data_IF_397591944365
#
_entry.id   IF_397591944365
#
_cell.length_a   1.000
_cell.length_b   1.000
_cell.length_c   1.000
_cell.angle_alpha   90.00
_cell.angle_beta   90.00
_cell.angle_gamma   90.00
#
_symmetry.space_group_name_H-M   'P 1'
#
loop_
_entity.id
_entity.type
_entity.pdbx_description
1 polymer ?
#
# COMPACT_ATOMS: atom_id res chain seq x y z
N UNK A 1 16.57 16.51 -21.35
CA UNK A 1 15.62 15.25 -20.84
C UNK A 1 15.41 15.95 -19.67
N UNK A 2 13.66 16.49 -19.16
CA UNK A 2 13.24 16.65 -18.18
C UNK A 2 14.31 14.82 -16.77
N UNK A 3 14.34 15.49 -15.55
CA UNK A 3 14.91 14.92 -14.93
C UNK A 3 13.75 13.32 -14.17
N UNK A 4 12.51 14.19 -14.55
CA UNK A 4 11.24 12.74 -14.38
C UNK A 4 11.01 11.82 -15.16
N UNK A 5 11.54 12.41 -16.47
CA UNK A 5 11.29 11.93 -17.99
C UNK A 5 12.34 10.69 -17.71
N UNK A 6 13.80 10.45 -16.75
CA UNK A 6 14.12 9.71 -16.71
C UNK A 6 13.90 9.06 -15.90
N UNK A 7 12.96 9.14 -14.59
CA UNK A 7 12.33 8.32 -13.77
C UNK A 7 11.28 7.35 -14.21
N UNK A 8 10.21 8.19 -15.30
CA UNK A 8 9.45 7.61 -16.07
C UNK A 8 10.13 6.22 -16.73
N UNK A 9 11.01 6.60 -17.63
CA UNK A 9 11.84 5.43 -18.07
C UNK A 9 12.23 4.11 -17.29
N UNK A 10 12.41 4.67 -16.30
CA UNK A 10 12.82 3.58 -14.96
C UNK A 10 11.40 2.29 -14.77
N UNK A 11 10.37 3.35 -15.10
CA UNK A 11 9.16 2.21 -15.26
C UNK A 11 9.00 1.20 -16.20
N UNK A 12 9.67 1.65 -17.42
CA UNK A 12 9.37 0.65 -18.51
C UNK A 12 10.53 -0.84 -18.30
N UNK A 13 11.22 -0.45 -17.39
CA UNK A 13 12.55 -2.02 -16.93
C UNK A 13 11.78 -2.64 -16.07
N UNK A 14 10.43 -2.48 -15.99
CA UNK A 14 9.81 -3.38 -15.05
C UNK A 14 10.34 -4.09 -13.89
N UNK A 15 9.94 -5.39 -13.40
CA UNK A 15 10.10 -5.82 -12.24
C UNK A 15 11.90 -6.52 -12.33
N UNK A 16 12.59 -6.13 -11.37
CA UNK A 16 13.88 -6.96 -11.72
C UNK A 16 14.33 -7.36 -10.44
N UNK A 17 14.14 -9.02 -9.91
CA UNK A 17 14.99 -9.36 -8.70
C UNK A 17 16.60 -9.13 -8.48
N UNK A 18 16.65 -8.63 -7.24
CA UNK A 18 18.52 -8.46 -7.02
C UNK A 18 18.75 -7.17 -6.44
N UNK A 19 19.74 -7.50 -5.73
CA UNK A 19 20.09 -6.76 -4.57
C UNK A 19 21.57 -5.64 -4.96
N UNK A 20 22.56 -6.12 -6.21
CA UNK A 20 23.46 -5.88 -6.73
C UNK A 20 23.41 -4.70 -7.14
N UNK A 21 22.45 -4.17 -8.40
CA UNK A 21 22.21 -2.83 -8.46
C UNK A 21 22.20 -1.46 -7.47
N UNK A 22 21.03 -2.13 -6.59
CA UNK A 22 21.12 -1.05 -5.42
C UNK A 22 21.94 -0.99 -4.45
N UNK A 23 22.73 -1.94 -3.90
CA UNK A 23 23.76 -2.01 -3.40
C UNK A 23 25.46 -1.36 -3.85
N UNK A 24 25.54 -1.25 -4.92
CA UNK A 24 25.99 -0.76 -5.73
C UNK A 24 26.06 0.44 -5.84
N UNK A 25 25.17 1.20 -5.97
CA UNK A 25 24.34 2.87 -6.20
C UNK A 25 24.37 3.42 -4.56
N UNK A 26 23.83 3.00 -3.64
CA UNK A 26 23.85 3.19 -1.88
C UNK A 26 25.57 3.09 -1.96
N UNK A 27 26.47 2.16 -1.84
CA UNK A 27 27.69 2.68 -2.16
C UNK A 27 27.96 3.99 -2.65
N UNK A 28 27.61 4.04 -3.97
CA UNK A 28 28.06 5.54 -4.79
C UNK A 28 27.89 6.76 -4.16
N UNK A 29 26.36 6.36 -3.70
CA UNK A 29 25.40 7.74 -2.76
C UNK A 29 26.47 7.94 -0.75
N UNK A 30 27.29 7.18 -0.64
CA UNK A 30 27.86 7.30 0.56
C UNK A 30 27.02 6.07 1.83
N UNK A 31 26.48 5.35 1.38
CA UNK A 31 25.38 4.25 2.18
C UNK A 31 24.69 5.55 3.22
N UNK A 32 23.52 5.82 2.82
CA UNK A 32 22.65 6.66 3.71
C UNK A 32 22.34 5.97 4.68
N UNK A 33 21.28 4.64 4.18
CA UNK A 33 20.78 3.43 4.71
C UNK A 33 21.21 2.93 5.28
N UNK A 34 22.94 3.40 6.11
CA UNK A 34 23.09 2.84 7.41
C UNK A 34 23.53 3.83 8.49
N UNK A 35 22.91 4.78 8.02
CA UNK A 35 22.91 5.91 8.99
C UNK A 35 22.06 6.19 9.89
N UNK A 36 21.08 5.72 10.11
CA UNK A 36 19.87 4.88 11.02
C UNK A 36 19.15 3.39 11.53
N UNK A 37 18.97 3.04 12.08
CA UNK A 37 18.07 1.81 12.74
C UNK A 37 16.92 1.83 11.72
N UNK A 38 16.19 1.03 11.40
CA UNK A 38 15.31 0.88 10.63
C UNK A 38 14.15 -0.60 10.99
N UNK A 39 13.03 0.01 11.00
CA UNK A 39 12.07 -1.18 11.13
C UNK A 39 11.28 -1.88 9.35
N UNK A 40 11.85 -3.21 8.93
CA UNK A 40 11.49 -3.38 8.01
C UNK A 40 10.23 -4.29 7.94
N UNK A 41 9.25 -3.85 7.10
CA UNK A 41 7.65 -4.35 6.77
C UNK A 41 7.74 -5.44 6.04
N UNK A 42 6.85 -6.23 5.78
CA UNK A 42 6.71 -7.45 4.41
C UNK A 42 5.70 -7.78 4.97
N UNK A 43 4.84 -8.45 3.41
CA UNK A 43 3.45 -9.08 3.96
C UNK A 43 3.08 -9.04 2.52
N UNK A 44 1.62 -9.25 2.15
CA UNK A 44 0.60 -9.27 1.25
C UNK A 44 -0.25 -8.21 1.28
N UNK A 45 -1.02 -8.00 2.53
CA UNK A 45 -1.74 -7.03 2.65
C UNK A 45 -1.50 -5.91 4.09
N UNK A 46 -1.94 -4.74 4.15
CA UNK A 46 -1.43 -4.21 5.35
C UNK A 46 -0.61 -3.50 5.88
N UNK A 47 0.58 -3.75 4.98
CA UNK A 47 2.21 -3.39 5.10
C UNK A 47 2.11 -1.82 5.26
N UNK A 48 1.90 -0.86 4.29
CA UNK A 48 1.68 0.54 5.13
C UNK A 48 0.51 0.91 5.77
N UNK A 49 -0.14 0.18 5.83
CA UNK A 49 -1.05 0.81 7.24
C UNK A 49 -0.24 0.17 8.64
N UNK A 50 0.98 -1.01 8.82
CA UNK A 50 1.33 -0.71 10.02
C UNK A 50 2.91 0.05 9.77
N UNK A 51 2.71 0.39 8.70
CA UNK A 51 4.26 1.51 8.75
C UNK A 51 3.62 2.84 8.96
N UNK A 52 2.37 3.13 8.45
CA UNK A 52 1.86 4.54 9.07
C UNK A 52 1.50 4.50 10.43
N UNK A 53 0.97 3.75 11.04
CA UNK A 53 0.64 3.37 12.35
C UNK A 53 2.53 3.58 13.29
N UNK A 54 3.28 2.94 12.62
CA UNK A 54 4.11 2.78 13.17
C UNK A 54 4.92 4.26 13.50
N UNK A 55 4.72 5.25 12.37
CA UNK A 55 4.98 6.44 12.15
C UNK A 55 4.76 7.34 12.90
N UNK A 56 3.58 7.28 12.72
CA UNK A 56 2.51 8.27 14.36
C UNK A 56 3.13 7.55 15.48
N UNK A 57 3.03 6.67 15.76
CA UNK A 57 3.54 6.36 16.99
C UNK A 57 5.24 6.47 17.43
N UNK A 58 6.48 6.77 16.39
CA UNK A 58 7.83 7.11 16.44
C UNK A 58 7.52 8.34 17.03
N UNK A 59 6.96 9.45 15.56
CA UNK A 59 6.69 10.70 15.65
C UNK A 59 6.30 10.88 17.25
N UNK A 60 5.16 10.34 18.12
CA UNK A 60 4.47 10.91 19.00
C UNK A 60 5.70 10.15 20.13
N UNK A 61 6.55 9.49 20.09
CA UNK A 61 7.57 9.69 20.79
C UNK A 61 8.75 10.76 21.23
N UNK A 62 8.60 11.55 19.94
CA UNK A 62 9.47 12.00 20.01
C UNK A 62 10.90 11.83 19.38
N UNK A 63 10.83 11.15 17.95
CA UNK A 63 11.69 10.55 17.02
C UNK A 63 11.43 11.60 16.05
N UNK A 64 12.55 11.58 15.16
CA UNK A 64 12.49 12.25 13.44
C UNK A 64 12.74 10.52 12.70
N UNK A 65 11.13 10.57 12.15
CA UNK A 65 10.91 9.64 11.33
C UNK A 65 10.67 9.66 9.67
N UNK A 66 11.90 8.56 9.21
CA UNK A 66 11.90 8.81 7.62
C UNK A 66 10.76 7.48 7.78
N UNK A 67 9.72 7.22 6.97
CA UNK A 67 8.87 6.65 6.04
C UNK A 67 8.86 6.53 4.72
N UNK A 68 8.65 5.01 4.07
CA UNK A 68 8.77 4.60 2.83
C UNK A 68 7.69 3.88 2.77
N UNK A 69 7.34 3.88 1.26
CA UNK A 69 6.14 3.18 1.64
C UNK A 69 5.70 2.94 -0.25
N UNK A 70 4.45 2.38 -0.41
CA UNK A 70 4.29 1.89 -1.84
C UNK A 70 2.97 1.05 -2.46
N UNK A 71 2.11 1.27 -2.80
CA UNK A 71 2.17 2.19 -4.07
C UNK A 71 2.04 3.89 -3.69
N UNK A 72 2.08 4.95 -4.13
CA UNK A 72 1.36 6.23 -4.06
C UNK A 72 0.07 6.13 -4.04
N UNK A 73 -0.54 7.46 -3.91
CA UNK A 73 -2.18 7.51 -4.18
C UNK A 73 -1.93 8.53 -5.55
N UNK A 74 -1.33 10.11 -5.45
CA UNK A 74 -1.66 10.85 -6.45
C UNK A 74 0.04 11.22 -6.58
N UNK A 75 1.10 11.28 -6.38
CA UNK A 75 2.46 11.57 -6.30
C UNK A 75 3.55 10.75 -5.71
N UNK A 76 4.52 10.67 -6.50
CA UNK A 76 5.37 10.12 -6.00
C UNK A 76 6.24 10.42 -4.82
N UNK A 77 6.34 11.96 -4.54
CA UNK A 77 6.51 12.27 -3.42
C UNK A 77 5.61 11.41 -2.15
N UNK A 78 5.01 10.82 -1.85
CA UNK A 78 4.51 10.34 -0.84
C UNK A 78 5.15 9.31 -0.63
N UNK A 79 5.02 8.54 -1.30
CA UNK A 79 6.43 7.23 -0.74
C UNK A 79 7.43 7.73 0.08
N UNK A 80 7.91 9.18 0.24
CA UNK A 80 9.03 9.58 0.84
C UNK A 80 8.84 10.26 1.92
N UNK A 81 8.15 10.21 3.19
CA UNK A 81 7.68 10.99 4.27
C UNK A 81 8.87 11.12 5.34
N UNK A 82 8.98 12.07 5.92
CA UNK A 82 9.70 12.93 6.84
C UNK A 82 8.40 13.49 8.32
N UNK A 83 8.54 12.66 9.53
CA UNK A 83 7.91 13.21 10.58
C UNK A 83 6.02 13.31 9.59
N UNK A 84 5.67 12.21 9.14
CA UNK A 84 4.51 12.25 8.63
C UNK A 84 3.84 13.22 7.06
N UNK A 85 5.19 13.92 6.67
CA UNK A 85 4.73 14.53 5.75
C UNK A 85 5.85 14.50 4.00
N UNK A 86 4.82 14.05 3.21
CA UNK A 86 5.51 13.92 1.80
C UNK A 86 7.08 15.02 1.87
N UNK A 87 7.95 14.58 1.28
CA UNK A 87 9.09 15.32 0.86
C UNK A 87 8.96 16.31 -0.51
N UNK A 88 9.14 17.61 -0.05
CA UNK A 88 9.02 18.32 -1.49
C UNK A 88 9.17 17.99 -2.87
N UNK A 89 8.47 18.45 -3.78
CA UNK A 89 8.66 18.14 -5.21
C UNK A 89 10.56 18.67 -5.53
N UNK A 90 11.03 19.90 -4.98
CA UNK A 90 12.28 20.19 -5.17
C UNK A 90 13.64 19.44 -4.60
N UNK A 91 12.80 18.91 -3.25
CA UNK A 91 13.48 18.08 -2.44
C UNK A 91 13.66 16.63 -3.10
N UNK A 92 12.29 15.72 -3.97
CA UNK A 92 12.39 14.83 -4.32
C UNK A 92 13.83 14.80 -5.72
N UNK A 93 13.62 15.85 -6.70
CA UNK A 93 13.88 15.74 -7.98
C UNK A 93 15.73 16.45 -7.49
N UNK A 94 16.02 17.28 -6.85
CA UNK A 94 17.29 16.85 -6.26
C UNK A 94 18.09 15.50 -6.09
N UNK A 95 17.37 14.66 -5.17
CA UNK A 95 18.00 13.66 -4.90
C UNK A 95 18.10 13.00 -6.11
N UNK A 96 16.81 12.61 -6.88
CA UNK A 96 16.60 11.74 -7.94
C UNK A 96 17.91 12.35 -9.31
N UNK A 97 18.45 13.50 -9.49
CA UNK A 97 19.39 13.38 -9.83
C UNK A 97 20.83 13.11 -9.40
N UNK A 98 21.00 12.57 -8.07
CA UNK A 98 21.76 12.46 -7.18
C UNK A 98 21.57 11.13 -7.64
N UNK A 99 20.74 10.20 -8.09
CA UNK A 99 20.53 8.97 -8.20
C UNK A 99 20.78 8.83 -9.64
N UNK A 100 20.13 9.65 -10.60
CA UNK A 100 20.84 9.21 -12.07
C UNK A 100 22.44 9.56 -12.37
N UNK A 101 22.59 10.56 -11.46
CA UNK A 101 24.46 10.74 -11.68
C UNK A 101 25.04 9.48 -10.95
N UNK A 102 24.73 8.85 -9.67
CA UNK A 102 25.29 7.56 -9.50
C UNK A 102 25.27 6.52 -10.45
N UNK A 103 24.06 6.34 -11.00
CA UNK A 103 23.92 5.11 -12.42
C UNK A 103 24.53 5.49 -13.26
N UNK A 104 24.77 6.74 -13.75
CA UNK A 104 26.25 6.86 -14.77
C UNK A 104 27.60 6.56 -14.64
N UNK A 105 27.96 6.62 -13.24
CA UNK A 105 29.04 6.21 -12.77
C UNK A 105 29.51 4.98 -14.11
N UNK A 106 30.62 4.50 -15.10
CA UNK A 106 31.05 3.35 -14.92
C UNK A 106 31.46 2.48 -13.91
N UNK A 107 31.05 1.03 -13.83
CA UNK A 107 29.98 0.52 -14.78
C UNK A 107 29.35 1.11 -14.43
N UNK A 108 28.04 1.30 -15.79
CA UNK A 108 26.90 2.33 -15.37
C UNK A 108 25.61 0.52 -14.85
N UNK A 109 25.12 1.69 -13.59
CA UNK A 109 23.85 0.82 -13.53
C UNK A 109 22.64 1.44 -13.45
N UNK A 110 21.52 0.20 -13.84
CA UNK A 110 20.19 0.32 -14.34
C UNK A 110 19.41 0.06 -13.31
N UNK A 111 18.94 1.22 -12.42
CA UNK A 111 17.72 0.66 -11.12
C UNK A 111 16.31 0.89 -12.01
N UNK A 112 16.05 -0.28 -10.92
CA UNK A 112 14.14 -0.35 -11.47
C UNK A 112 13.28 1.15 -11.22
N UNK A 113 12.75 2.01 -11.31
CA UNK A 113 11.30 2.60 -10.85
C UNK A 113 11.96 2.87 -9.08
N UNK A 114 11.24 1.33 -8.13
CA UNK A 114 11.07 1.33 -6.73
C UNK A 114 12.59 1.13 -6.79
N UNK A 115 13.48 0.76 -6.98
CA UNK A 115 14.90 0.60 -6.76
C UNK A 115 15.09 2.26 -6.55
N UNK A 116 15.15 3.35 -7.80
CA UNK A 116 15.04 4.58 -7.74
C UNK A 116 14.53 5.29 -6.50
N UNK A 117 13.01 5.47 -6.42
CA UNK A 117 12.55 5.73 -5.43
C UNK A 117 13.18 5.44 -4.14
N UNK A 118 13.45 4.35 -3.37
CA UNK A 118 13.96 4.01 -2.48
C UNK A 118 15.18 4.47 -1.96
N UNK A 119 16.31 4.73 -2.95
CA UNK A 119 17.72 5.56 -2.94
C UNK A 119 17.03 6.86 -2.94
N UNK A 120 16.23 7.78 -3.49
CA UNK A 120 16.11 8.84 -3.21
C UNK A 120 15.49 8.87 -1.70
N UNK A 121 14.87 8.37 -0.85
CA UNK A 121 14.24 7.54 0.58
C UNK A 121 15.49 7.91 1.32
N UNK A 122 16.30 7.11 0.93
CA UNK A 122 17.36 7.20 1.54
C UNK A 122 18.36 8.53 1.90
N UNK A 123 19.01 8.97 1.19
CA UNK A 123 19.40 9.93 0.47
C UNK A 123 18.25 11.28 1.46
N UNK A 124 17.16 11.48 1.14
CA UNK A 124 15.38 11.82 2.04
C UNK A 124 16.56 11.84 3.53
N UNK A 125 16.24 10.77 3.82
CA UNK A 125 16.38 10.65 5.47
C UNK A 125 17.52 10.44 6.04
N UNK A 126 18.91 10.21 5.24
CA UNK A 126 19.93 11.02 5.79
C UNK A 126 20.13 12.54 6.07
N UNK A 127 19.85 13.26 5.30
CA UNK A 127 19.93 14.93 4.89
C UNK A 127 18.85 15.07 6.03
N UNK A 128 18.10 14.16 6.51
CA UNK A 128 17.07 14.97 7.70
C UNK A 128 17.33 14.47 8.77
N UNK A 129 18.78 13.70 8.86
CA UNK A 129 19.30 13.23 10.71
C UNK A 129 17.72 12.33 11.13
N UNK A 130 17.17 11.88 10.46
CA UNK A 130 16.16 10.65 11.01
C UNK A 130 17.15 9.83 11.83
N UNK A 131 15.98 9.53 13.06
CA UNK A 131 16.62 8.73 14.24
C UNK A 131 15.72 7.25 14.04
N UNK A 132 15.22 7.17 12.78
CA UNK A 132 14.21 5.80 13.10
C UNK A 132 13.41 5.94 11.44
N UNK A 133 13.97 5.04 10.96
CA UNK A 133 13.43 4.30 9.68
C UNK A 133 12.18 3.13 9.77
N UNK A 134 11.49 3.78 9.11
CA UNK A 134 10.10 2.69 8.75
C UNK A 134 9.84 1.98 7.08
N UNK A 135 9.94 1.68 6.89
CA UNK A 135 10.31 0.80 5.67
C UNK A 135 9.19 -0.42 4.67
N UNK A 136 8.48 0.03 4.20
CA UNK A 136 8.06 -0.99 3.43
C UNK A 136 8.85 -1.84 2.66
N UNK A 137 8.06 -3.34 1.96
CA UNK A 137 9.11 -3.84 0.87
C UNK A 137 8.21 -3.76 0.08
N UNK A 138 8.60 -3.48 -1.44
CA UNK A 138 7.72 -3.48 -2.92
C UNK A 138 7.25 -4.67 -3.13
N UNK A 139 8.28 -5.67 -3.54
CA UNK A 139 7.77 -6.98 -3.63
C UNK A 139 8.58 -8.18 -3.28
N UNK A 140 8.22 -9.39 -2.53
CA UNK A 140 8.23 -10.13 -1.46
C UNK A 140 9.07 -9.69 -0.73
N UNK A 141 10.28 -10.04 -0.19
CA UNK A 141 11.74 -9.59 0.78
C UNK A 141 12.78 -10.00 0.35
N UNK A 142 13.56 -11.05 -0.16
CA UNK A 142 14.68 -11.45 0.10
C UNK A 142 15.53 -10.99 -0.82
N UNK A 143 14.68 -10.43 -2.16
CA UNK A 143 15.38 -9.46 -3.01
C UNK A 143 15.25 -8.27 -3.62
N UNK A 144 14.22 -7.90 -2.62
CA UNK A 144 13.43 -6.45 -2.79
C UNK A 144 15.02 -5.25 -2.18
N UNK A 145 15.13 -4.32 -3.06
CA UNK A 145 15.97 -3.52 -2.94
C UNK A 145 15.97 -3.00 -1.14
N UNK A 146 14.85 -2.93 -0.62
CA UNK A 146 15.01 -2.75 0.90
C UNK A 146 15.64 -3.61 1.95
N UNK A 147 15.85 -4.96 1.19
CA UNK A 147 16.53 -5.84 2.35
C UNK A 147 18.16 -5.17 2.40
N UNK A 148 18.48 -4.10 1.95
CA UNK A 148 19.73 -3.50 2.41
C UNK A 148 19.72 -2.62 3.34
N UNK A 149 18.75 -2.12 4.21
CA UNK A 149 18.63 -1.50 5.50
C UNK A 149 19.00 -2.21 6.70
N UNK A 150 19.72 -1.67 7.37
CA UNK A 150 19.79 -2.12 8.61
C UNK A 150 18.67 -2.16 9.73
N UNK A 151 17.65 -3.36 9.78
CA UNK A 151 16.36 -3.19 10.83
C UNK A 151 17.20 -4.60 11.57
N UNK A 152 16.18 -3.50 12.98
CA UNK A 152 16.80 -3.92 14.24
C UNK A 152 15.20 -4.48 14.62
N UNK A 153 14.06 -4.78 13.78
CA UNK A 153 12.52 -5.38 13.69
C UNK A 153 12.61 -5.76 12.82
N UNK A 154 11.98 -6.71 12.17
CA UNK A 154 11.13 -7.70 11.39
C UNK A 154 9.70 -7.35 11.64
N UNK A 155 8.84 -7.11 10.51
CA UNK A 155 7.46 -7.27 10.40
C UNK A 155 6.93 -7.84 9.55
N UNK A 156 5.99 -9.02 9.57
CA UNK A 156 5.54 -10.04 8.57
C UNK A 156 4.02 -10.17 9.06
N UNK A 157 3.35 -9.28 7.54
CA UNK A 157 1.55 -9.00 7.63
C UNK A 157 1.09 -10.15 7.19
N UNK A 158 0.12 -10.28 6.36
CA UNK A 158 -0.58 -11.51 5.93
C UNK A 158 0.18 -12.00 5.07
N UNK A 159 0.09 -13.25 4.73
CA UNK A 159 0.15 -14.20 3.11
C UNK A 159 -0.61 -14.34 2.54
N UNK A 160 -0.51 -14.40 1.71
CA UNK A 160 -1.59 -14.46 0.58
C UNK A 160 -1.23 -14.24 -0.90
N UNK A 161 -2.41 -15.08 -1.85
CA UNK A 161 -1.67 -15.21 -3.22
C UNK A 161 -1.57 -13.89 -3.59
N UNK A 162 -0.84 -13.51 -4.41
CA UNK A 162 -0.41 -12.09 -4.90
C UNK A 162 1.18 -12.52 -5.93
N UNK A 163 1.23 -11.75 -7.48
CA UNK A 163 2.87 -11.83 -7.52
C UNK A 163 2.75 -13.12 -7.93
N UNK A 164 2.22 -14.42 -8.34
CA UNK A 164 2.90 -16.01 -8.62
C UNK A 164 3.62 -15.68 -9.50
N UNK A 165 3.87 -14.93 -10.34
CA UNK A 165 4.74 -15.07 -11.68
C UNK A 165 5.94 -14.48 -11.38
N UNK A 166 6.03 -14.26 -9.65
CA UNK A 166 7.60 -13.44 -9.16
C UNK A 166 7.97 -14.43 -7.82
N UNK A 167 6.47 -14.56 -6.94
CA UNK A 167 7.04 -15.04 -5.85
C UNK A 167 6.61 -16.41 -5.77
N UNK A 168 5.79 -16.83 -6.78
CA UNK A 168 5.74 -18.45 -6.65
C UNK A 168 4.57 -19.05 -6.81
N UNK A 169 4.01 -20.13 -6.83
CA UNK A 169 2.64 -20.49 -6.80
C UNK A 169 1.40 -20.92 -5.71
N UNK A 170 2.41 -21.37 -4.66
CA UNK A 170 2.08 -21.67 -3.63
C UNK A 170 2.30 -20.78 -2.59
N UNK A 171 1.57 -21.03 -1.21
CA UNK A 171 1.34 -20.02 0.17
C UNK A 171 2.90 -19.97 0.77
N UNK A 172 3.53 -21.06 0.45
CA UNK A 172 4.67 -21.71 1.56
C UNK A 172 5.68 -20.87 0.43
N UNK A 173 5.77 -20.92 -0.82
CA UNK A 173 7.27 -20.20 -1.65
C UNK A 173 6.84 -18.61 -1.61
N UNK A 174 5.69 -17.85 -1.48
CA UNK A 174 5.22 -16.84 -1.10
C UNK A 174 5.89 -16.12 0.09
N UNK A 175 5.39 -16.73 1.31
CA UNK A 175 6.44 -17.02 2.77
C UNK A 175 7.48 -17.07 2.74
N UNK A 176 8.47 -18.09 2.39
CA UNK A 176 9.49 -17.90 1.97
C UNK A 176 10.55 -16.90 1.39
N UNK A 177 9.80 -16.34 0.56
CA UNK A 177 10.47 -14.77 -0.16
C UNK A 177 9.88 -14.20 0.74
N UNK A 178 9.04 -13.96 1.60
CA UNK A 178 8.35 -12.42 2.06
C UNK A 178 8.97 -12.57 3.49
N UNK A 179 9.27 -14.04 4.25
CA UNK A 179 9.76 -14.43 5.27
C UNK A 179 11.68 -13.94 5.40
N UNK A 180 11.90 -13.71 4.16
CA UNK A 180 13.40 -13.98 4.32
C UNK A 180 13.76 -12.18 4.15
N UNK A 181 12.44 -11.67 4.78
CA UNK A 181 13.45 -10.36 5.33
C UNK A 181 13.97 -10.44 7.28
N UNK A 182 13.97 -11.51 7.55
CA UNK A 182 14.90 -11.42 8.55
C UNK A 182 15.86 -11.66 8.96
N UNK A 183 16.91 -11.30 9.60
CA UNK A 183 18.13 -10.73 9.87
C UNK A 183 18.67 -11.87 11.17
N UNK A 184 19.90 -12.93 11.38
CA UNK A 184 20.25 -13.68 12.77
C UNK A 184 20.10 -12.56 13.32
N UNK A 185 19.62 -12.56 14.51
CA UNK A 185 19.34 -12.31 15.90
C UNK A 185 18.14 -10.99 16.08
N UNK A 186 17.83 -10.42 14.37
CA UNK A 186 16.92 -9.45 14.68
C UNK A 186 15.29 -10.01 14.85
N UNK A 187 14.31 -9.54 15.65
CA UNK A 187 13.23 -10.09 16.12
C UNK A 187 12.34 -10.00 14.74
N UNK A 188 11.75 -10.98 14.53
CA UNK A 188 10.51 -11.02 13.77
C UNK A 188 9.19 -11.14 14.47
N UNK A 189 8.49 -10.43 14.27
CA UNK A 189 6.81 -9.92 14.81
C UNK A 189 6.02 -10.87 13.49
N UNK A 190 5.50 -11.42 13.88
CA UNK A 190 4.40 -12.37 12.76
C UNK A 190 2.90 -12.68 13.08
N UNK A 191 2.24 -12.71 11.99
CA UNK A 191 1.31 -12.87 12.04
C UNK A 191 0.89 -14.20 12.20
N UNK A 192 -0.58 -14.73 13.07
CA UNK A 192 -0.10 -16.52 12.82
C UNK A 192 -0.88 -16.69 11.79
N UNK A 193 -0.77 -17.80 10.50
CA UNK A 193 -1.27 -17.94 9.78
C UNK A 193 -2.06 -20.11 9.48
N UNK A 194 -3.18 -20.02 9.12
CA UNK A 194 -3.68 -21.02 9.24
C UNK A 194 -2.90 -22.47 8.68
N UNK A 195 -2.42 -22.11 7.54
CA UNK A 195 -1.67 -23.08 6.66
C UNK A 195 -0.16 -23.23 7.60
N UNK A 196 -0.66 -24.70 8.16
CA UNK A 196 0.58 -25.36 8.25
C UNK A 196 2.18 -25.06 8.03
N UNK A 197 1.85 -25.34 6.31
CA UNK A 197 3.47 -25.27 5.32
C UNK A 197 3.68 -23.48 5.18
N UNK A 198 2.78 -22.59 5.59
CA UNK A 198 3.33 -21.03 5.84
C UNK A 198 3.88 -20.68 7.07
N UNK A 199 3.42 -21.75 8.19
CA UNK A 199 4.25 -21.59 9.83
C UNK A 199 5.58 -21.99 9.47
N UNK A 200 5.38 -23.66 9.17
CA UNK A 200 6.48 -23.85 9.01
C UNK A 200 7.93 -23.24 8.46
N UNK A 201 7.54 -23.00 7.15
CA UNK A 201 8.67 -21.65 6.47
C UNK A 201 9.24 -20.60 7.00
N UNK A 202 8.39 -19.82 8.13
CA UNK A 202 8.21 -18.91 9.00
C UNK A 202 8.85 -19.52 9.80
N UNK A 203 9.27 -20.20 10.70
CA UNK A 203 9.21 -20.74 11.73
C UNK A 203 10.71 -21.65 11.65
N UNK A 204 10.90 -22.33 10.43
CA UNK A 204 12.19 -22.55 9.67
C UNK A 204 13.53 -21.07 9.82
N UNK A 205 12.86 -20.10 8.84
CA UNK A 205 13.61 -19.04 8.68
C UNK A 205 13.91 -17.96 9.84
N UNK A 206 12.58 -17.89 10.94
CA UNK A 206 13.13 -17.01 11.65
C UNK A 206 13.72 -17.49 13.28
N UNK A 207 13.57 -18.85 13.66
CA UNK A 207 13.69 -19.51 14.45
C UNK A 207 13.25 -18.95 16.00
N UNK A 208 14.19 -18.97 16.56
CA UNK A 208 14.22 -18.34 17.63
C UNK A 208 13.55 -16.57 18.01
N UNK A 209 14.17 -15.95 17.09
CA UNK A 209 13.85 -14.34 16.85
C UNK A 209 11.92 -13.78 15.97
N UNK A 210 11.64 -15.48 16.24
CA UNK A 210 10.06 -15.01 15.93
C UNK A 210 9.24 -14.99 17.19
N UNK A 211 8.23 -14.49 16.54
CA UNK A 211 7.49 -13.67 17.55
C UNK A 211 5.58 -13.75 17.24
N UNK A 212 5.23 -14.65 17.09
CA UNK A 212 3.49 -15.39 16.38
C UNK A 212 2.69 -14.00 17.35
N UNK A 213 1.67 -13.36 17.00
CA UNK A 213 0.66 -12.20 17.23
C UNK A 213 -0.64 -13.65 16.57
N UNK A 214 -1.70 -13.54 17.68
CA UNK A 214 -2.78 -14.57 17.05
C UNK A 214 -3.70 -13.71 16.13
N UNK A 215 -4.00 -14.44 14.96
CA UNK A 215 -4.91 -13.62 14.01
C UNK A 215 -5.87 -14.10 14.37
N UNK A 216 -6.89 -14.29 15.88
CA UNK A 216 -8.21 -14.16 16.02
C UNK A 216 -8.88 -12.88 16.52
N UNK A 217 -7.64 -11.75 15.76
CA UNK A 217 -7.82 -10.30 16.44
C UNK A 217 -8.66 -9.31 15.37
N UNK A 218 -8.16 -9.91 13.48
CA UNK A 218 -8.49 -9.32 12.62
C UNK A 218 -9.97 -9.11 12.26
N UNK A 219 -10.17 -7.93 12.81
CA UNK A 219 -11.63 -7.28 12.53
C UNK A 219 -10.97 -6.04 10.89
N UNK A 220 -11.95 -5.20 10.92
CA UNK A 220 -11.42 -4.68 9.50
C UNK A 220 -9.64 -4.19 8.96
N UNK A 221 -10.07 -3.68 7.71
CA UNK A 221 -8.56 -3.66 7.30
C UNK A 221 -8.01 -2.45 8.19
N UNK A 222 -8.52 -1.79 8.77
CA UNK A 222 -7.17 -0.79 9.65
C UNK A 222 -7.17 -1.04 10.84
N UNK A 223 -7.65 -1.59 11.91
CA UNK A 223 -8.00 -2.24 13.19
C UNK A 223 -6.92 -3.11 13.31
N UNK A 224 -7.27 -4.29 12.31
CA UNK A 224 -6.76 -5.72 12.16
C UNK A 224 -5.21 -5.47 12.71
N UNK A 225 -4.58 -4.71 12.10
CA UNK A 225 -2.68 -4.50 12.10
C UNK A 225 -2.56 -3.47 13.70
N UNK A 226 -3.12 -3.21 14.38
CA UNK A 226 -2.94 -2.37 15.74
C UNK A 226 -2.02 -3.47 16.61
N UNK A 227 -2.56 -4.82 16.80
CA UNK A 227 -1.88 -5.59 17.79
C UNK A 227 -0.31 -6.13 16.86
N UNK A 228 0.08 -5.91 15.88
CA UNK A 228 1.30 -6.16 15.24
C UNK A 228 1.88 -4.55 16.01
N UNK A 229 1.42 -3.14 15.78
CA UNK A 229 2.06 -1.93 15.55
C UNK A 229 2.37 -1.91 17.41
N UNK A 230 1.30 -2.48 18.32
CA UNK A 230 1.43 -2.38 19.89
C UNK A 230 2.27 -3.10 20.25
N UNK A 231 2.54 -4.57 19.54
CA UNK A 231 3.88 -5.10 20.22
C UNK A 231 5.34 -4.88 19.35
N UNK A 232 5.67 -4.01 18.32
CA UNK A 232 6.41 -3.15 17.82
C UNK A 232 6.77 -2.34 18.74
N UNK A 233 6.02 -1.27 19.21
CA UNK A 233 5.71 -0.15 20.28
C UNK A 233 6.33 -0.76 21.57
N UNK A 234 5.72 -2.05 22.12
CA UNK A 234 6.40 -2.31 22.94
C UNK A 234 8.14 -2.68 23.13
N UNK A 235 8.11 -3.62 22.51
CA UNK A 235 9.43 -4.29 22.13
C UNK A 235 10.54 -3.00 22.42
N UNK A 236 10.04 -2.08 21.24
CA UNK A 236 10.96 -0.52 21.32
C UNK A 236 10.83 0.23 22.68
N UNK A 237 10.10 -0.12 22.93
CA UNK A 237 9.98 0.77 24.65
C UNK A 237 9.66 2.09 24.43
N UNK A 238 8.53 2.33 23.07
CA UNK A 238 8.14 3.69 22.93
C UNK A 238 6.70 3.71 24.04
N UNK A 239 6.77 5.52 24.32
CA UNK A 239 5.81 5.39 24.97
C UNK A 239 4.25 5.54 24.90
N UNK A 240 3.87 5.40 23.18
CA UNK A 240 2.56 6.08 22.86
C UNK A 240 1.85 4.69 21.99
N UNK A 241 0.51 4.98 22.35
CA UNK A 241 -0.75 4.11 22.11
C UNK A 241 -0.62 4.31 20.51
N UNK A 242 -1.16 3.65 19.94
CA UNK A 242 -1.48 3.82 18.35
C UNK A 242 -3.02 4.44 17.49
N UNK A 243 -3.66 4.97 18.75
CA UNK A 243 -5.06 5.25 18.37
C UNK A 243 -5.48 6.09 17.37
N UNK A 244 -4.39 7.18 16.83
CA UNK A 244 -4.91 8.31 16.36
C UNK A 244 -4.08 8.75 14.56
N UNK A 245 -3.36 7.66 13.87
CA UNK A 245 -3.23 7.64 12.88
C UNK A 245 -3.74 7.87 11.74
N UNK A 246 -3.72 9.07 11.19
CA UNK A 246 -4.45 9.03 10.14
C UNK A 246 -3.89 8.65 8.52
N UNK A 247 -4.11 7.62 7.65
CA UNK A 247 -3.49 7.17 6.84
C UNK A 247 -4.05 7.37 5.94
N UNK A 248 -3.91 8.34 4.44
CA UNK A 248 -5.03 9.03 3.66
C UNK A 248 -5.28 7.48 2.20
N UNK A 249 -6.59 7.86 2.50
CA UNK A 249 -7.10 6.93 1.56
C UNK A 249 -7.01 5.11 2.18
N UNK A 250 -6.86 5.29 3.84
CA UNK A 250 -6.68 4.30 3.76
C UNK A 250 -6.97 3.60 5.29
N UNK A 251 -7.48 4.90 6.37
CA UNK A 251 -7.80 5.13 7.53
C UNK A 251 -9.61 5.04 7.42
N UNK A 252 -9.89 4.27 8.65
CA UNK A 252 -11.37 4.82 8.82
C UNK A 252 -11.49 6.20 8.82
N UNK A 253 -12.89 6.41 8.58
CA UNK A 253 -13.46 7.88 8.68
C UNK A 253 -12.44 8.87 7.48
N UNK A 254 -11.38 8.34 7.02
CA UNK A 254 -10.25 9.19 5.94
C UNK A 254 -11.66 9.37 4.31
N UNK A 255 -12.25 10.53 4.15
CA UNK A 255 -13.16 10.63 3.34
C UNK A 255 -14.32 10.50 3.46
N UNK A 256 -14.51 10.29 4.53
CA UNK A 256 -16.24 10.46 4.80
C UNK A 256 -17.01 11.35 4.67
N UNK A 257 -16.62 12.75 4.36
CA UNK A 257 -17.37 13.57 3.92
C UNK A 257 -17.39 14.20 2.66
N UNK A 258 -16.53 13.63 1.84
CA UNK A 258 -16.04 13.99 1.00
C UNK A 258 -17.22 14.54 -0.28
N UNK A 259 -18.46 13.73 0.18
CA UNK A 259 -20.00 14.11 -0.73
C UNK A 259 -20.91 14.40 0.71
N UNK A 260 -21.12 15.46 0.19
CA UNK A 260 -22.12 16.42 1.34
C UNK A 260 -23.63 15.52 1.64
N UNK A 261 -23.76 15.13 2.72
CA UNK A 261 -25.23 14.53 3.37
C UNK A 261 -24.67 13.04 2.94
N UNK A 262 -23.58 12.37 3.01
CA UNK A 262 -23.15 11.05 2.30
C UNK A 262 -22.08 9.98 2.88
N UNK A 263 -21.65 9.67 3.83
CA UNK A 263 -21.08 8.88 4.58
C UNK A 263 -20.23 8.03 3.26
N UNK A 264 -19.30 8.31 3.01
CA UNK A 264 -17.88 7.48 1.88
C UNK A 264 -17.25 7.29 3.00
N UNK A 265 -17.16 5.76 2.53
CA UNK A 265 -15.86 4.97 2.82
C UNK A 265 -14.79 4.11 1.97
N UNK A 266 -13.89 4.50 1.87
CA UNK A 266 -12.58 4.02 0.99
C UNK A 266 -12.16 3.40 1.72
N UNK A 267 -11.76 2.14 0.53
CA UNK A 267 -11.07 0.99 0.38
C UNK A 267 -10.08 0.91 -0.65
N UNK A 268 -8.93 0.66 -0.34
CA UNK A 268 -7.13 -0.01 -1.06
C UNK A 268 -7.55 -1.29 -1.38
N UNK A 269 -8.51 -2.31 -1.12
CA UNK A 269 -8.25 -3.59 -1.26
C UNK A 269 -8.41 -3.66 -2.76
N UNK A 270 -7.13 -4.35 -3.19
CA UNK A 270 -7.61 -5.09 -4.51
C UNK A 270 -7.19 -5.80 -4.96
N UNK A 271 -6.89 -6.97 -4.14
CA UNK A 271 -6.88 -8.46 -4.53
C UNK A 271 -8.29 -9.27 -3.99
N UNK A 272 -8.61 -10.48 -3.89
CA UNK A 272 -9.87 -11.07 -4.44
C UNK A 272 -9.80 -11.57 -2.38
N UNK A 273 -9.00 -11.23 -1.96
CA UNK A 273 -9.04 -11.67 -0.29
C UNK A 273 -9.54 -10.55 0.24
N UNK A 274 -8.46 -9.98 -0.19
CA UNK A 274 -9.33 -8.12 0.48
C UNK A 274 -9.96 -7.95 0.36
N UNK A 275 -10.45 -7.23 -1.02
CA UNK A 275 -12.15 -7.38 -1.59
C UNK A 275 -13.30 -8.02 -0.59
N UNK A 276 -12.95 -9.43 -0.67
CA UNK A 276 -13.88 -9.98 0.15
C UNK A 276 -13.77 -9.32 1.76
N UNK A 277 -12.98 -9.30 2.55
CA UNK A 277 -12.78 -9.00 3.55
C UNK A 277 -13.84 -7.46 3.88
N UNK A 278 -13.52 -6.65 2.93
CA UNK A 278 -13.62 -5.44 3.43
C UNK A 278 -14.99 -5.20 3.03
N UNK A 279 -15.95 -5.84 1.67
CA UNK A 279 -17.09 -5.73 1.51
C UNK A 279 -18.09 -6.64 2.47
N UNK A 280 -17.58 -7.25 3.33
CA UNK A 280 -18.15 -8.65 4.49
C UNK A 280 -18.71 -7.70 5.59
N UNK A 281 -17.23 -6.53 6.16
CA UNK A 281 -17.84 -5.75 7.27
C UNK A 281 -18.59 -4.36 7.32
N UNK A 282 -19.39 -4.29 5.69
CA UNK A 282 -19.89 -3.15 5.37
C UNK A 282 -21.32 -3.50 6.17
N UNK A 283 -21.50 -3.38 7.09
CA UNK A 283 -22.98 -3.61 7.92
C UNK A 283 -24.32 -3.12 7.20
N UNK A 284 -24.11 -1.48 7.04
CA UNK A 284 -25.28 -0.94 6.32
C UNK A 284 -25.24 -1.21 4.72
N UNK A 285 -26.75 -0.90 3.86
CA UNK A 285 -26.80 -0.56 2.83
C UNK A 285 -25.98 -0.09 1.97
N UNK A 286 -25.17 0.07 1.16
CA UNK A 286 -23.77 1.26 -0.14
C UNK A 286 -24.22 0.92 -1.38
N UNK A 287 -24.25 1.87 -2.10
CA UNK A 287 -23.46 2.33 -3.13
C UNK A 287 -22.09 1.84 -3.47
N UNK A 288 -21.78 1.25 -4.28
CA UNK A 288 -20.63 0.99 -4.94
C UNK A 288 -19.77 1.05 -5.95
N UNK A 289 -18.76 1.55 -5.59
CA UNK A 289 -18.22 2.85 -6.84
C UNK A 289 -17.12 1.52 -7.21
N UNK A 290 -16.62 0.80 -8.14
CA UNK A 290 -15.69 0.13 -8.41
C UNK A 290 -15.12 0.27 -9.40
N UNK A 291 -13.37 0.37 -9.25
CA UNK A 291 -12.89 0.44 -10.46
C UNK A 291 -11.24 -0.04 -9.96
N UNK A 292 -10.77 -0.78 -10.71
CA UNK A 292 -9.53 -1.54 -10.88
C UNK A 292 -8.21 -1.42 -12.26
N UNK A 293 -7.38 -1.62 -11.53
CA UNK A 293 -6.33 -1.98 -12.74
C UNK A 293 -5.91 -3.17 -12.88
N UNK A 294 -5.63 -3.53 -14.43
CA UNK A 294 -6.05 -4.64 -14.59
C UNK A 294 -5.14 -6.20 -14.00
N UNK A 295 -6.14 -7.24 -13.98
CA UNK A 295 -5.34 -8.05 -13.15
C UNK A 295 -5.06 -9.13 -13.92
N UNK A 296 -4.35 -10.52 -13.75
CA UNK A 296 -4.46 -11.60 -14.54
C UNK A 296 -4.60 -12.34 -14.36
N UNK A 297 -6.28 -12.62 -13.66
CA UNK A 297 -7.34 -13.42 -13.54
C UNK A 297 -8.05 -12.51 -12.94
N UNK A 298 -8.93 -11.91 -13.87
CA UNK A 298 -10.06 -10.61 -13.01
C UNK A 298 -10.91 -11.46 -12.87
N UNK A 299 -11.72 -12.77 -13.45
CA UNK A 299 -12.75 -13.72 -13.01
C UNK A 299 -12.23 -13.96 -11.65
N UNK A 300 -11.40 -14.71 -11.15
CA UNK A 300 -10.93 -15.21 -9.99
C UNK A 300 -11.27 -14.01 -8.81
N UNK A 301 -10.93 -12.06 -9.23
CA UNK A 301 -10.69 -11.38 -8.28
C UNK A 301 -11.79 -10.57 -7.93
N UNK A 302 -12.84 -10.88 -9.17
CA UNK A 302 -14.46 -10.49 -8.79
C UNK A 302 -15.33 -11.33 -8.12
N UNK A 303 -15.06 -12.77 -8.31
CA UNK A 303 -15.81 -13.85 -7.61
C UNK A 303 -16.15 -13.62 -6.56
N UNK A 304 -15.21 -13.29 -5.26
CA UNK A 304 -15.93 -12.66 -4.09
C UNK A 304 -16.62 -11.65 -3.76
N UNK A 305 -16.22 -10.51 -4.89
CA UNK A 305 -17.12 -9.42 -4.99
C UNK A 305 -18.22 -9.70 -5.44
N UNK A 306 -18.82 -9.97 -6.22
CA UNK A 306 -20.08 -10.76 -6.89
C UNK A 306 -20.58 -11.30 -5.60
N UNK A 307 -20.40 -12.33 -5.00
CA UNK A 307 -21.09 -13.11 -3.80
C UNK A 307 -21.36 -12.38 -3.12
N UNK A 308 -20.68 -11.23 -2.61
CA UNK A 308 -21.40 -10.18 -1.35
C UNK A 308 -22.07 -9.16 -2.08
N UNK A 309 -21.83 -8.54 -3.94
CA UNK A 309 -22.73 -7.69 -4.13
C UNK A 309 -24.22 -8.75 -4.01
N UNK A 310 -24.45 -9.78 -4.80
CA UNK A 310 -25.76 -10.12 -4.56
C UNK A 310 -26.14 -11.03 -3.45
N UNK A 311 -25.55 -11.48 -2.18
CA UNK A 311 -26.20 -11.53 -1.26
C UNK A 311 -27.02 -10.33 -0.61
N UNK A 312 -28.24 -10.34 -0.25
CA UNK A 312 -29.66 -9.39 0.13
C UNK A 312 -29.38 -8.28 -0.82
N UNK A 313 -30.17 -7.05 -0.77
CA UNK A 313 -30.25 -5.84 -0.53
C UNK A 313 -28.80 -4.54 -0.39
N UNK A 314 -28.05 -5.57 0.09
CA UNK A 314 -26.77 -4.76 1.12
C UNK A 314 -25.92 -3.69 0.27
N UNK A 315 -25.79 -4.13 -1.63
CA UNK A 315 -25.03 -2.97 -2.42
C UNK A 315 -26.41 -2.81 -3.38
N UNK A 316 -27.45 -2.18 -3.54
CA UNK A 316 -28.51 -2.15 -4.28
C UNK A 316 -28.10 -1.28 -5.27
N UNK A 317 -26.67 -0.80 -5.71
CA UNK A 317 -26.20 0.08 -6.42
C UNK A 317 -24.83 -0.45 -6.76
N UNK A 318 -24.49 -0.45 -8.13
CA UNK A 318 -22.95 -0.74 -7.99
C UNK A 318 -22.76 -0.12 -9.79
N UNK A 319 -21.74 0.89 -9.32
CA UNK A 319 -21.34 2.04 -10.58
C UNK A 319 -20.02 1.45 -11.01
N UNK A 320 -19.46 1.28 -11.96
CA UNK A 320 -18.11 1.52 -12.75
C UNK A 320 -17.57 2.35 -13.19
N UNK A 321 -16.14 2.34 -12.87
CA UNK A 321 -15.33 3.01 -13.00
C UNK A 321 -13.72 2.96 -13.75
N UNK A 322 -13.01 3.74 -14.56
CA UNK A 322 -11.84 3.67 -15.03
C UNK A 322 -10.72 4.01 -13.92
N UNK A 323 -9.81 3.99 -13.49
CA UNK A 323 -8.58 4.81 -12.46
C UNK A 323 -7.97 5.17 -13.41
N UNK A 324 -7.41 6.81 -13.31
CA UNK A 324 -6.65 6.73 -14.93
C UNK A 324 -5.31 6.75 -14.02
N UNK A 325 -4.79 7.19 -13.01
CA UNK A 325 -3.53 6.94 -12.43
C UNK A 325 -3.11 4.95 -12.22
N UNK A 326 -1.93 5.29 -11.98
CA UNK A 326 -1.21 3.85 -12.21
C UNK A 326 -0.34 3.58 -13.21
N UNK A 327 0.48 2.03 -12.46
CA UNK A 327 1.31 1.68 -13.59
C UNK A 327 0.45 0.69 -14.53
N UNK A 328 0.17 -0.18 -14.33
CA UNK A 328 -1.26 -1.14 -15.34
C UNK A 328 -2.66 -0.24 -15.55
N UNK A 329 -2.80 -0.08 -17.02
CA UNK A 329 -4.13 0.15 -17.36
C UNK A 329 -4.99 -0.32 -16.61
N UNK A 330 -5.96 0.21 -16.54
CA UNK A 330 -7.62 0.13 -16.11
C UNK A 330 -7.92 -1.10 -17.00
N UNK A 331 -8.97 -1.74 -15.31
CA UNK A 331 -10.14 -2.76 -16.75
C UNK A 331 -11.04 -2.04 -17.13
N UNK A 332 -11.07 -1.95 -18.45
CA UNK A 332 -12.27 -1.06 -19.08
C UNK A 332 -13.66 -1.63 -17.87
N UNK A 333 -14.53 -0.42 -18.27
CA UNK A 333 -15.95 -0.34 -17.90
C UNK A 333 -16.71 -1.57 -18.81
N UNK A 334 -16.67 -1.48 -19.63
CA UNK A 334 -17.04 -3.03 -20.88
C UNK A 334 -16.03 -4.32 -20.40
N UNK A 335 -15.18 -4.52 -19.79
CA UNK A 335 -14.87 -6.05 -19.33
C UNK A 335 -15.42 -5.99 -18.30
N UNK A 336 -15.72 -5.28 -17.80
CA UNK A 336 -16.06 -5.17 -15.80
C UNK A 336 -17.47 -5.83 -15.89
N UNK A 337 -18.23 -4.92 -16.75
CA UNK A 337 -19.38 -4.96 -17.22
C UNK A 337 -19.65 -6.52 -17.86
N UNK A 338 -19.18 -6.90 -18.64
CA UNK A 338 -19.38 -8.06 -19.89
C UNK A 338 -18.98 -9.53 -18.56
N UNK A 339 -18.05 -9.11 -17.84
CA UNK A 339 -17.88 -10.26 -16.64
C UNK A 339 -19.16 -10.49 -15.50
N UNK A 340 -19.59 -9.18 -15.11
CA UNK A 340 -20.36 -9.26 -14.58
C UNK A 340 -22.02 -10.02 -15.13
N UNK A 341 -21.71 -9.83 -16.04
CA UNK A 341 -23.01 -10.91 -16.99
C UNK A 341 -22.75 -12.22 -17.11
N UNK A 342 -21.38 -12.37 -17.11
CA UNK A 342 -21.15 -13.85 -17.57
C UNK A 342 -21.13 -14.20 -16.10
N UNK A 343 -20.88 -13.68 -15.14
CA UNK A 343 -20.83 -14.18 -13.71
C UNK A 343 -22.18 -14.38 -13.10
N UNK A 344 -23.56 -13.53 -13.94
CA UNK A 344 -24.99 -13.80 -13.64
C UNK A 344 -25.07 -12.85 -12.47
N UNK A 345 -24.54 -11.97 -12.19
CA UNK A 345 -24.44 -10.57 -11.46
C UNK A 345 -25.10 -9.24 -12.15
N UNK A 346 -25.07 -8.80 -13.58
CA UNK A 346 -25.10 -8.04 -14.41
C UNK A 346 -26.33 -7.25 -14.15
N UNK A 347 -27.70 -7.78 -13.06
CA UNK A 347 -28.66 -7.21 -12.47
C UNK A 347 -28.69 -6.15 -11.62
N UNK A 348 -27.03 -6.40 -11.25
CA UNK A 348 -26.22 -5.06 -9.93
C UNK A 348 -26.03 -4.17 -10.42
N UNK A 349 -25.26 -3.90 -12.07
CA UNK A 349 -24.97 -2.85 -11.95
C UNK A 349 -26.02 -1.72 -12.35
N UNK A 350 -25.42 -0.32 -12.37
CA UNK A 350 -26.94 0.46 -12.80
C UNK A 350 -26.27 1.60 -13.70
N UNK A 351 -25.08 2.20 -13.21
CA UNK A 351 -24.29 2.30 -13.95
C UNK A 351 -22.62 2.46 -14.63
N UNK A 352 -22.42 3.08 -15.49
CA UNK A 352 -20.76 2.63 -16.09
C UNK A 352 -20.29 4.41 -16.46
N UNK A 353 -19.36 4.79 -16.04
CA UNK A 353 -18.85 6.04 -16.42
C UNK A 353 -17.43 5.95 -15.64
N UNK A 354 -16.61 6.10 -17.16
CA UNK A 354 -14.68 5.99 -17.44
C UNK A 354 -14.44 7.20 -16.36
N UNK A 355 -14.96 8.28 -16.09
CA UNK A 355 -14.04 9.83 -15.23
C UNK A 355 -14.39 9.36 -14.23
N UNK A 356 -13.53 8.93 -13.09
CA UNK A 356 -13.79 8.75 -11.73
C UNK A 356 -14.49 9.93 -11.01
N UNK A 357 -14.42 11.19 -11.38
CA UNK A 357 -15.03 12.05 -10.85
C UNK A 357 -15.87 12.39 -10.98
N UNK A 358 -16.43 12.35 -11.92
CA UNK A 358 -18.38 11.93 -12.37
C UNK A 358 -18.87 10.77 -11.91
N UNK A 359 -17.87 9.73 -12.20
CA UNK A 359 -18.31 8.46 -11.66
C UNK A 359 -19.09 8.53 -9.82
N UNK A 360 -17.56 8.88 -8.99
CA UNK A 360 -18.15 9.65 -7.31
C UNK A 360 -19.22 10.61 -7.45
N UNK A 361 -19.54 11.34 -8.07
CA UNK A 361 -20.70 12.39 -7.91
C UNK A 361 -22.11 11.37 -7.92
N UNK A 362 -21.47 10.84 -9.40
CA UNK A 362 -23.35 9.88 -9.94
C UNK A 362 -23.35 9.32 -8.25
N UNK A 363 -22.28 7.92 -8.14
CA UNK A 363 -22.77 7.15 -7.16
C UNK A 363 -23.39 8.07 -5.73
N UNK A 364 -22.16 9.17 -5.48
CA UNK A 364 -22.72 9.61 -4.49
C UNK A 364 -24.46 10.57 -4.48
N UNK A 365 -24.73 10.71 -5.79
CA UNK A 365 -26.50 11.32 -5.95
C UNK A 365 -27.36 9.96 -5.47
N UNK A 366 -27.05 8.44 -6.53
CA UNK A 366 -27.62 7.30 -5.89
C UNK A 366 -27.55 6.98 -4.10
N UNK A 367 -26.44 7.06 -3.40
CA UNK A 367 -26.10 7.08 -2.22
C UNK A 367 -27.32 7.89 -1.30
N UNK A 368 -27.31 8.91 -1.44
CA UNK A 368 -28.24 10.30 -1.04
C UNK A 368 -29.72 9.91 -1.55
N UNK A 369 -29.93 9.29 -2.60
CA UNK A 369 -31.26 9.17 -3.16
C UNK A 369 -31.89 7.91 -2.40
N UNK A 370 -31.09 6.89 -2.20
CA UNK A 370 -31.38 5.74 -1.73
C UNK A 370 -31.20 6.02 0.34
N UNK A 371 -30.43 7.21 0.48
CA UNK A 371 -30.40 7.14 1.92
C UNK A 371 -29.12 6.05 2.55
N UNK A 372 -27.82 6.16 1.81
CA UNK A 372 -27.06 4.86 2.15
C UNK A 372 -26.28 5.13 2.31
N UNK A 373 -24.71 4.63 2.45
CA UNK A 373 -23.37 5.24 2.26
C UNK A 373 -23.09 4.52 0.78
N UNK A 374 -21.87 5.45 0.26
CA UNK A 374 -20.85 5.37 -0.28
C UNK A 374 -20.03 4.36 -0.10
N UNK A 375 -19.44 3.33 -1.26
CA UNK A 375 -18.24 2.63 -0.46
C UNK A 375 -17.79 2.56 -2.01
N UNK A 376 -16.51 3.11 -1.72
CA UNK A 376 -15.24 3.11 -2.85
C UNK A 376 -14.14 2.00 -2.96
N UNK A 377 -14.27 1.17 -3.98
CA UNK A 377 -13.45 -0.10 -3.94
C UNK A 377 -12.75 -0.33 -4.72
N UNK A 378 -11.54 -0.84 -5.05
CA UNK A 378 -10.82 -2.32 -6.09
C UNK A 378 -9.30 -1.36 -6.68
N UNK A 379 -9.20 -0.33 -6.28
CA UNK A 379 -7.97 0.06 -6.24
C UNK A 379 -7.13 1.41 -5.45
N UNK A 380 -6.47 1.21 -4.83
CA UNK A 380 -5.83 2.24 -4.56
C UNK A 380 -5.65 3.51 -5.41
N UNK A 381 -5.03 3.40 -6.47
CA UNK A 381 -5.27 4.10 -7.47
C UNK A 381 -7.04 5.38 -7.63
N UNK A 382 -7.29 4.56 -7.91
CA UNK A 382 -9.12 4.93 -7.52
C UNK A 382 -9.14 6.01 -6.38
N UNK A 383 -8.74 5.63 -5.34
CA UNK A 383 -8.51 6.22 -4.15
C UNK A 383 -7.62 7.76 -4.82
N UNK A 384 -6.53 7.78 -5.15
CA UNK A 384 -5.91 8.73 -5.62
C UNK A 384 -6.43 10.01 -6.61
N UNK A 385 -7.23 8.87 -8.02
CA UNK A 385 -7.97 10.24 -8.42
C UNK A 385 -8.60 10.79 -8.11
N UNK A 386 -9.62 10.26 -6.98
CA UNK A 386 -10.65 10.48 -6.09
C UNK A 386 -10.17 11.84 -5.14
N UNK A 387 -8.74 11.69 -4.52
CA UNK A 387 -8.31 12.27 -3.67
C UNK A 387 -8.30 13.63 -4.71
N UNK A 388 -6.80 13.45 -5.62
CA UNK A 388 -6.75 14.82 -6.61
C UNK A 388 -7.86 15.24 -6.88
N UNK A 389 -9.55 14.90 -7.86
CA UNK A 389 -10.86 15.45 -7.73
C UNK A 389 -11.44 15.88 -6.33
N UNK A 390 -11.22 15.76 -5.70
CA UNK A 390 -11.80 16.29 -4.05
C UNK A 390 -10.61 17.85 -3.55
N UNK A 391 -9.50 17.41 -3.78
CA UNK A 391 -8.43 18.39 -3.85
C UNK A 391 -8.56 19.85 -5.03
N UNK A 392 -8.88 19.58 -5.77
CA UNK A 392 -9.38 20.55 -6.99
C UNK A 392 -10.47 21.47 -7.14
N UNK A 393 -11.31 19.63 -6.35
CA UNK A 393 -12.73 20.81 -6.35
C UNK A 393 -13.16 21.60 -4.58
N UNK A 394 -12.29 21.34 -3.94
CA UNK A 394 -12.88 22.06 -2.74
C UNK A 394 -11.83 22.84 -2.47
N UNK A 395 -10.52 23.30 -3.20
CA UNK A 395 -9.67 24.03 -3.07
C UNK A 395 -8.66 23.55 -1.88
N UNK A 396 -8.33 22.70 -1.56
CA UNK A 396 -7.68 21.77 -0.68
C UNK A 396 -5.91 21.93 -1.09
N UNK A 397 -5.18 21.77 -0.33
CA UNK A 397 -3.56 21.55 0.02
C UNK A 397 -3.58 20.01 -0.40
N UNK A 398 -2.91 19.79 -1.32
CA UNK A 398 -2.70 18.34 -1.74
C UNK A 398 -2.00 17.86 -0.35
N UNK A 399 -0.63 18.52 -0.35
CA UNK A 399 0.57 17.79 0.90
C UNK A 399 -0.21 17.57 1.95
N UNK A 400 -1.15 18.88 2.37
CA UNK A 400 -1.64 18.83 4.26
C UNK A 400 -2.85 16.90 4.30
N UNK A 401 -3.56 16.95 3.07
CA UNK A 401 -4.35 15.50 2.52
C UNK A 401 -3.77 14.42 2.52
N UNK A 402 -2.09 14.46 2.10
CA UNK A 402 -1.61 13.01 1.98
C UNK A 402 -0.54 13.11 3.42
N UNK A 403 -0.27 13.97 4.06
CA UNK A 403 0.22 13.50 5.64
C UNK A 403 -0.19 12.94 6.32
N UNK A 404 0.44 11.80 6.87
CA UNK A 404 0.21 10.97 7.90
C UNK A 404 0.70 11.75 9.14
N UNK A 405 -0.80 11.21 9.87
CA UNK A 405 -0.93 12.17 11.87
C UNK A 405 -1.37 11.24 12.38
#
# INVERSE_FOLDING_TARGET
MSIRNWLDEQMLMGVKLGLENCATLLSRLGNPHLDFPSIHVAGSNGKGSVCAQLSAAACASGLTVGLFTSPHLVTVEERIRIDGRPISTETFDRFLGSVRAAAEIEPECSPTYFETTFLVAMLAFGEADVERGIIETGLGGRLDATRLVEADLCILTTISKEHSEFLGETLAEIATEKAAIHRPGVPLIALQHDDSLVRRVIEQTAGDDLSWLSSSHIGSTWSSHTPMVEAAVKYLGWKTSTGDCVWPGRSEGYGENWIDGVVTRLSAAHNAESLANDLAEVLSPSVVLLGMSQKTDLRATLEPVVAEICKDDKFPRVVFTEPTSGRNPAVSVEEMSAMMEDMEAGHTLKAVERDPGKAFEMAGAMARELKCELLVIGSVYLIGDLLGYVVDRDGLDLWDELTVH
#
